data_IF_093225538731
#
_entry.id   IF_093225538731
#
_cell.length_a   1.000
_cell.length_b   1.000
_cell.length_c   1.000
_cell.angle_alpha   90.00
_cell.angle_beta   90.00
_cell.angle_gamma   90.00
#
_symmetry.space_group_name_H-M   'P 1'
#
loop_
_entity.id
_entity.type
_entity.pdbx_description
1 polymer ?
#
# COMPACT_ATOMS: atom_id res chain seq x y z
N UNK A 1 23.04 33.46 -17.13
CA UNK A 1 22.80 33.14 -15.13
C UNK A 1 21.15 32.49 -15.45
N UNK A 2 20.60 31.22 -16.24
CA UNK A 2 19.59 30.91 -15.91
C UNK A 2 19.01 31.20 -14.59
N UNK A 3 18.05 32.07 -14.47
CA UNK A 3 16.92 31.91 -13.62
C UNK A 3 16.06 30.63 -13.51
N UNK A 4 16.56 29.31 -12.27
CA UNK A 4 15.88 28.12 -12.22
C UNK A 4 14.33 29.00 -11.76
N UNK A 5 13.45 29.14 -12.45
CA UNK A 5 12.29 29.04 -12.22
C UNK A 5 11.78 28.16 -11.31
N UNK A 6 11.27 28.05 -9.76
CA UNK A 6 11.19 27.40 -9.03
C UNK A 6 9.30 27.68 -8.82
N UNK A 7 8.56 26.52 -8.86
CA UNK A 7 7.39 26.38 -8.09
C UNK A 7 6.86 26.91 -7.40
N UNK A 8 5.83 27.38 -7.07
CA UNK A 8 4.97 27.46 -5.44
C UNK A 8 4.47 26.56 -5.51
N UNK A 9 3.49 25.69 -6.37
CA UNK A 9 2.63 24.63 -6.23
C UNK A 9 2.90 23.84 -7.40
N UNK A 10 2.98 22.68 -6.79
CA UNK A 10 2.52 21.51 -7.71
C UNK A 10 1.21 20.32 -7.42
N UNK A 11 0.26 20.63 -8.08
CA UNK A 11 -0.91 19.82 -8.19
C UNK A 11 -1.06 18.92 -9.39
N UNK A 12 -0.84 17.49 -8.65
CA UNK A 12 -1.03 16.44 -9.66
C UNK A 12 -2.64 16.15 -9.75
N UNK A 13 -3.08 15.96 -10.83
CA UNK A 13 -4.56 15.51 -11.45
C UNK A 13 -4.34 13.66 -11.57
N UNK A 14 -3.00 13.00 -11.15
CA UNK A 14 -3.01 11.61 -11.02
C UNK A 14 -1.93 11.19 -10.12
N UNK A 15 -2.29 9.99 -10.11
CA UNK A 15 -1.83 9.19 -8.62
C UNK A 15 -0.61 8.58 -8.96
N UNK A 16 0.46 8.90 -8.13
CA UNK A 16 1.94 7.84 -7.29
C UNK A 16 1.81 7.15 -6.64
N UNK A 17 2.98 5.90 -6.87
CA UNK A 17 3.29 5.40 -5.77
C UNK A 17 4.59 5.94 -5.34
N UNK A 18 5.25 6.93 -5.74
CA UNK A 18 6.55 7.94 -5.68
C UNK A 18 6.45 9.06 -6.10
N UNK A 19 6.53 9.82 -5.16
CA UNK A 19 6.64 11.45 -5.58
C UNK A 19 7.88 11.52 -5.76
N UNK A 20 8.09 12.04 -7.96
CA UNK A 20 8.61 12.13 -8.52
C UNK A 20 10.43 13.20 -7.60
N UNK A 21 11.77 13.10 -7.03
CA UNK A 21 12.35 13.76 -6.56
C UNK A 21 12.31 15.35 -7.23
N UNK A 22 12.36 15.39 -8.50
CA UNK A 22 12.43 16.41 -9.51
C UNK A 22 11.39 17.38 -8.97
N UNK A 23 9.98 17.29 -8.64
CA UNK A 23 8.76 17.67 -7.89
C UNK A 23 9.34 18.58 -6.81
N UNK A 24 10.00 17.75 -5.74
CA UNK A 24 10.83 18.43 -4.47
C UNK A 24 11.64 19.30 -5.35
N UNK A 25 12.79 19.34 -6.02
CA UNK A 25 13.86 20.14 -6.41
C UNK A 25 13.43 21.56 -7.25
N UNK A 26 12.62 21.48 -8.02
CA UNK A 26 11.92 22.01 -9.14
C UNK A 26 10.75 23.01 -7.90
N UNK A 27 10.33 22.59 -6.60
CA UNK A 27 9.48 23.87 -5.75
C UNK A 27 10.40 24.38 -4.75
N UNK A 28 9.93 25.54 -4.30
CA UNK A 28 10.34 26.62 -4.13
C UNK A 28 10.26 26.24 -2.36
N UNK A 29 11.25 26.67 -1.34
CA UNK A 29 11.00 26.37 0.07
C UNK A 29 10.06 26.60 0.48
N UNK A 30 8.82 26.27 1.16
CA UNK A 30 7.88 26.75 1.52
C UNK A 30 6.37 26.13 0.44
N UNK A 31 6.98 25.92 -0.50
CA UNK A 31 6.24 25.37 -1.52
C UNK A 31 5.35 24.06 -1.37
N UNK A 32 4.36 24.26 -2.11
CA UNK A 32 3.43 22.69 -1.75
C UNK A 32 3.42 21.92 -3.04
N UNK A 33 3.30 20.62 -2.63
CA UNK A 33 2.90 19.23 -3.47
C UNK A 33 1.67 18.77 -3.17
N UNK A 34 0.91 18.63 -3.42
CA UNK A 34 -0.72 18.07 -3.43
C UNK A 34 -0.88 17.23 -4.94
N UNK A 35 -0.71 15.92 -4.39
CA UNK A 35 -0.57 14.54 -5.42
C UNK A 35 -1.45 13.64 -4.81
N UNK A 36 -2.33 13.26 -5.55
CA UNK A 36 -2.84 11.23 -4.91
C UNK A 36 -1.88 10.75 -4.63
N UNK A 37 -1.79 9.74 -3.82
CA UNK A 37 -0.71 8.67 -3.33
C UNK A 37 -1.02 7.83 -3.59
N UNK A 38 -0.88 6.85 -3.66
CA UNK A 38 -1.31 5.27 -3.87
C UNK A 38 -0.30 4.32 -3.44
N UNK A 39 -0.99 2.86 -2.64
CA UNK A 39 0.17 1.79 -2.25
C UNK A 39 -0.11 1.01 -3.53
N UNK A 40 0.66 -0.05 -4.15
CA UNK A 40 0.39 -1.24 -4.89
C UNK A 40 -1.05 -1.84 -4.13
N UNK A 41 -1.03 -1.73 -2.86
CA UNK A 41 -2.34 -2.45 -2.27
C UNK A 41 -3.51 -1.87 -2.33
N UNK A 42 -3.38 -0.73 -2.15
CA UNK A 42 -4.76 0.16 -2.82
C UNK A 42 -4.91 1.18 -1.33
N UNK A 43 -6.29 1.64 -1.53
CA UNK A 43 -6.29 2.99 -1.08
C UNK A 43 -6.29 4.51 -1.08
N UNK A 44 -5.60 4.73 -2.15
CA UNK A 44 -5.34 6.03 -1.99
C UNK A 44 -5.94 7.01 -1.95
N UNK A 45 -4.88 7.92 -1.41
CA UNK A 45 -5.53 9.33 -0.58
C UNK A 45 -4.27 10.85 -0.69
N UNK A 46 -4.86 11.70 -0.80
CA UNK A 46 -4.40 12.90 -0.94
C UNK A 46 -3.36 12.90 -0.27
N UNK A 47 -1.81 13.42 -0.53
CA UNK A 47 -0.81 13.51 0.54
C UNK A 47 -0.75 15.57 0.23
N UNK A 48 -0.45 16.31 1.11
CA UNK A 48 -0.34 17.65 0.75
C UNK A 48 1.46 17.95 2.09
N UNK A 49 2.26 18.05 1.01
CA UNK A 49 3.61 18.20 1.03
C UNK A 49 3.46 20.08 1.42
N UNK A 50 4.79 20.23 1.78
CA UNK A 50 5.45 21.31 2.47
C UNK A 50 6.84 20.78 1.64
N UNK A 51 7.07 21.55 0.92
CA UNK A 51 9.11 21.22 0.60
C UNK A 51 9.53 22.66 1.37
N UNK A 52 10.58 21.77 2.04
CA UNK A 52 11.06 22.36 3.31
C UNK A 52 12.78 23.24 2.48
N UNK A 53 13.64 24.33 3.34
CA UNK A 53 14.90 24.64 2.91
C UNK A 53 16.02 23.91 2.65
N UNK A 54 15.52 22.49 3.52
CA UNK A 54 16.90 21.21 3.04
C UNK A 54 16.39 20.59 1.80
N UNK A 55 15.71 20.85 1.04
CA UNK A 55 15.04 19.85 -0.09
C UNK A 55 14.70 18.57 0.53
N UNK A 56 14.34 18.33 1.26
CA UNK A 56 13.40 17.48 1.96
C UNK A 56 11.73 18.11 1.62
N UNK A 57 10.60 17.17 1.56
CA UNK A 57 9.28 17.60 1.54
C UNK A 57 8.36 16.18 2.73
N UNK A 58 7.48 17.50 3.33
CA UNK A 58 6.53 16.90 4.31
C UNK A 58 5.40 17.80 4.48
N UNK A 59 4.60 16.20 4.73
CA UNK A 59 3.31 16.87 5.16
C UNK A 59 2.02 15.40 5.78
N UNK A 60 0.54 16.08 5.57
CA UNK A 60 -0.12 15.08 6.12
C UNK A 60 -1.07 14.58 5.01
N UNK A 61 -1.54 12.60 5.25
CA UNK A 61 -2.57 12.83 4.41
C UNK A 61 -3.88 13.63 4.29
N UNK A 62 -4.83 13.55 3.48
CA UNK A 62 -6.35 14.67 3.86
C UNK A 62 -7.77 13.86 3.76
N UNK A 63 -7.40 13.21 2.91
CA UNK A 63 -8.91 12.32 2.15
C UNK A 63 -8.32 11.15 1.28
N UNK A 64 -9.45 10.32 1.17
CA UNK A 64 -9.25 9.40 0.02
C UNK A 64 -9.44 10.24 -1.40
N UNK A 65 -9.20 9.11 -2.07
CA UNK A 65 -9.02 9.84 -3.74
C UNK A 65 -9.02 8.42 -4.43
N UNK A 66 -9.72 8.77 -5.98
CA UNK A 66 -9.52 7.74 -6.75
C UNK A 66 -8.98 8.11 -8.26
N UNK A 67 -7.50 8.67 -8.40
CA UNK A 67 -6.74 8.66 -9.29
C UNK A 67 -6.10 8.05 -10.27
N UNK A 68 -6.23 8.12 -11.53
CA UNK A 68 -5.45 7.07 -12.56
C UNK A 68 -3.93 7.45 -12.19
N UNK A 69 -3.46 6.05 -12.01
CA UNK A 69 -2.14 6.35 -11.68
C UNK A 69 -0.98 6.89 -13.13
N UNK A 70 0.27 7.42 -12.45
CA UNK A 70 1.00 7.99 -13.58
C UNK A 70 1.67 7.21 -14.51
N UNK A 71 1.51 7.27 -15.78
CA UNK A 71 1.88 6.27 -16.38
C UNK A 71 3.04 5.47 -16.62
N UNK A 72 4.18 6.09 -16.20
CA UNK A 72 5.56 5.08 -15.76
C UNK A 72 5.90 4.15 -14.91
N UNK A 73 4.40 4.79 -13.56
CA UNK A 73 4.32 3.90 -12.11
C UNK A 73 3.37 3.13 -12.63
N UNK A 74 2.28 2.62 -13.83
CA UNK A 74 1.36 2.26 -14.05
C UNK A 74 2.28 0.71 -13.66
N UNK A 75 2.90 -0.21 -12.65
CA UNK A 75 3.47 -1.70 -12.88
C UNK A 75 2.62 -2.67 -13.36
N UNK A 76 3.47 -3.15 -14.55
CA UNK A 76 3.31 -4.76 -15.00
C UNK A 76 2.92 -5.76 -13.88
N UNK A 77 1.52 -6.15 -13.90
CA UNK A 77 1.14 -7.14 -12.36
C UNK A 77 1.53 -8.23 -13.58
N UNK A 78 2.12 -9.36 -13.07
CA UNK A 78 2.19 -10.59 -13.60
C UNK A 78 1.02 -10.82 -13.57
N UNK A 79 0.57 -12.29 -14.93
CA UNK A 79 -0.47 -12.96 -14.83
C UNK A 79 -0.50 -13.92 -14.01
N UNK A 80 -1.44 -14.47 -13.45
CA UNK A 80 -1.94 -14.78 -12.62
C UNK A 80 -1.16 -16.50 -12.56
N UNK A 81 -1.23 -17.18 -13.84
CA UNK A 81 -0.21 -18.30 -14.04
C UNK A 81 0.56 -18.25 -13.72
N UNK A 82 1.72 -16.82 -13.94
CA UNK A 82 2.96 -17.03 -13.53
C UNK A 82 3.15 -17.45 -12.18
N UNK A 83 2.01 -17.64 -10.92
CA UNK A 83 2.46 -17.77 -10.04
C UNK A 83 2.11 -19.22 -9.22
N UNK A 84 0.98 -19.72 -9.63
CA UNK A 84 1.05 -21.68 -9.66
C UNK A 84 1.26 -22.13 -10.70
N UNK A 85 1.91 -21.61 -11.43
CA UNK A 85 2.78 -22.70 -12.54
C UNK A 85 1.69 -23.73 -13.29
N UNK A 86 0.59 -23.42 -13.20
CA UNK A 86 -0.50 -24.56 -14.03
C UNK A 86 -0.11 -25.75 -12.64
N UNK A 87 0.36 -25.71 -11.72
CA UNK A 87 0.33 -26.97 -10.52
C UNK A 87 -0.99 -26.93 -10.11
N UNK A 88 -1.49 -28.29 -10.03
CA UNK A 88 -3.12 -28.30 -8.83
C UNK A 88 -2.66 -27.33 -7.77
N UNK A 89 -4.29 -27.24 -7.45
CA UNK A 89 -4.25 -26.88 -5.65
C UNK A 89 -3.54 -27.49 -4.52
N UNK A 90 -2.81 -27.37 -3.78
CA UNK A 90 -2.48 -25.96 -3.29
C UNK A 90 -1.05 -25.49 -3.64
N UNK A 91 -0.77 -26.29 -5.05
CA UNK A 91 0.90 -26.22 -5.48
C UNK A 91 1.95 -26.25 -4.51
N UNK A 92 2.52 -25.45 -4.20
CA UNK A 92 3.56 -25.55 -2.65
C UNK A 92 2.81 -24.52 -1.45
N UNK A 93 2.12 -24.27 -1.74
CA UNK A 93 1.14 -23.51 -0.52
C UNK A 93 1.61 -24.42 1.15
N UNK A 94 1.88 -23.65 1.85
CA UNK A 94 1.98 -24.46 2.98
C UNK A 94 0.59 -23.64 3.71
N UNK A 95 -0.39 -24.37 4.18
CA UNK A 95 -2.25 -23.98 4.54
C UNK A 95 -1.89 -23.51 6.10
N UNK A 96 -2.50 -22.82 6.83
CA UNK A 96 -2.50 -22.41 8.16
C UNK A 96 -4.52 -21.53 8.46
N UNK A 97 -4.52 -21.11 9.62
CA UNK A 97 -5.97 -20.68 9.68
C UNK A 97 -5.47 -19.32 10.48
N UNK A 98 -6.62 -18.32 9.99
CA UNK A 98 -6.63 -17.03 10.45
C UNK A 98 -7.86 -16.31 11.62
N UNK A 99 -8.10 -15.97 12.36
CA UNK A 99 -9.23 -14.98 13.15
C UNK A 99 -9.61 -14.08 11.86
N UNK A 100 -8.60 -12.77 11.40
CA UNK A 100 -8.74 -12.28 11.02
C UNK A 100 -9.81 -12.48 9.59
N UNK A 101 -10.94 -11.94 9.37
CA UNK A 101 -11.82 -12.16 8.36
C UNK A 101 -10.86 -11.37 7.61
N UNK A 102 -10.52 -12.09 5.71
CA UNK A 102 -10.47 -11.34 4.93
C UNK A 102 -11.02 -10.22 4.15
N UNK A 103 -12.53 -10.00 4.50
CA UNK A 103 -13.60 -9.25 4.56
C UNK A 103 -12.69 -7.51 4.97
N UNK A 104 -12.29 -7.51 6.31
CA UNK A 104 -11.75 -6.36 6.97
C UNK A 104 -10.41 -6.02 6.23
N UNK A 105 -9.57 -6.63 5.43
CA UNK A 105 -8.57 -5.74 4.69
C UNK A 105 -9.13 -5.35 3.35
N UNK A 106 -10.39 -5.53 2.97
CA UNK A 106 -10.88 -4.54 1.12
C UNK A 106 -11.33 -3.41 1.51
N UNK A 107 -11.75 -2.87 2.81
CA UNK A 107 -12.27 -1.64 2.98
C UNK A 107 -11.18 -0.16 2.57
N UNK A 108 -11.23 0.41 2.16
CA UNK A 108 -10.47 1.49 1.74
C UNK A 108 -9.47 1.95 2.32
N UNK A 109 -10.09 2.49 3.33
CA UNK A 109 -8.72 2.98 4.67
C UNK A 109 -8.12 1.73 4.99
N UNK A 110 -8.85 0.55 5.13
CA UNK A 110 -7.74 -0.70 5.66
C UNK A 110 -6.45 -1.07 4.71
N UNK A 111 -7.52 -0.65 3.18
CA UNK A 111 -6.04 -1.18 2.02
C UNK A 111 -5.35 0.11 2.10
N UNK A 112 -5.14 1.13 2.48
CA UNK A 112 -4.50 2.33 2.49
C UNK A 112 -3.33 1.78 3.95
N UNK A 113 -3.93 1.57 5.11
CA UNK A 113 -3.19 1.12 6.41
C UNK A 113 -2.54 -0.01 6.19
N UNK A 114 -2.86 -0.61 5.51
CA UNK A 114 -2.31 -1.96 4.93
C UNK A 114 -0.72 -2.00 4.47
N UNK A 115 -1.18 -1.30 3.11
CA UNK A 115 -0.63 -0.52 1.81
C UNK A 115 0.58 -0.12 2.27
N UNK A 116 0.80 0.81 3.21
CA UNK A 116 1.78 1.95 4.00
C UNK A 116 2.98 0.67 4.88
N UNK A 117 2.58 -0.41 5.12
CA UNK A 117 3.34 -1.54 5.37
C UNK A 117 3.49 -2.99 4.50
N UNK A 118 3.06 -2.80 3.84
CA UNK A 118 3.22 -4.17 2.91
C UNK A 118 3.55 -3.80 1.29
N UNK A 119 4.99 -3.54 1.15
CA UNK A 119 5.35 -3.19 -0.07
C UNK A 119 5.14 -4.66 -0.75
N UNK A 120 5.00 -3.71 -2.83
CA UNK A 120 4.78 -4.97 -3.58
C UNK A 120 3.53 -5.48 -3.66
N UNK A 121 2.49 -5.63 -2.46
CA UNK A 121 1.63 -6.66 -2.18
C UNK A 121 0.67 -5.94 -3.03
N UNK A 122 -0.08 -6.80 -4.38
CA UNK A 122 -1.56 -6.47 -4.80
C UNK A 122 -2.47 -7.71 -4.64
N UNK A 123 -3.52 -7.03 -4.81
CA UNK A 123 -5.09 -8.29 -4.36
C UNK A 123 -5.20 -8.62 -5.72
N UNK A 124 -6.48 -9.42 -5.43
CA UNK A 124 -7.67 -10.02 -6.51
C UNK A 124 -8.56 -10.52 -5.48
N UNK A 125 -10.01 -10.38 -5.40
CA UNK A 125 -11.07 -11.32 -5.12
C UNK A 125 -12.02 -12.13 -6.20
N UNK A 126 -11.91 -13.72 -5.50
CA UNK A 126 -12.65 -14.46 -6.56
C UNK A 126 -14.00 -14.41 -5.99
N UNK A 127 -15.18 -14.13 -6.35
CA UNK A 127 -16.46 -14.38 -5.61
C UNK A 127 -17.40 -15.92 -6.04
N UNK A 128 -17.61 -16.54 -5.28
CA UNK A 128 -18.45 -17.76 -5.68
C UNK A 128 -20.43 -17.54 -5.32
N UNK A 129 -21.04 -18.46 -5.72
CA UNK A 129 -22.24 -18.27 -6.48
C UNK A 129 -23.11 -18.76 -4.72
N UNK A 130 -21.90 -19.40 -3.89
CA UNK A 130 -22.62 -19.49 -2.93
C UNK A 130 -22.57 -18.47 -1.64
N UNK A 131 -22.11 -17.58 -1.98
CA UNK A 131 -21.30 -16.04 -1.44
C UNK A 131 -19.99 -15.97 -0.73
N UNK A 132 -19.46 -17.13 -0.79
CA UNK A 132 -17.58 -17.52 -0.02
C UNK A 132 -16.98 -16.29 -1.55
N UNK A 133 -15.74 -15.93 -0.72
CA UNK A 133 -14.50 -15.76 -1.80
C UNK A 133 -13.52 -15.78 -1.15
N UNK A 134 -12.17 -16.36 -2.20
CA UNK A 134 -10.65 -15.99 -1.63
C UNK A 134 -10.01 -15.11 -2.70
N UNK A 135 -9.70 -14.40 -1.46
CA UNK A 135 -8.55 -13.47 -1.55
C UNK A 135 -7.70 -13.68 -1.88
N UNK A 136 -7.05 -13.70 -3.17
CA UNK A 136 -5.51 -13.65 -3.24
C UNK A 136 -4.51 -12.39 -2.99
N UNK A 137 -3.45 -12.91 -2.70
CA UNK A 137 -1.91 -11.83 -2.41
C UNK A 137 -1.12 -12.38 -3.25
N UNK A 138 -0.38 -11.07 -4.02
CA UNK A 138 0.46 -11.56 -5.13
C UNK A 138 1.54 -10.60 -4.80
N UNK A 139 2.68 -10.82 -4.84
CA UNK A 139 4.31 -10.21 -4.87
C UNK A 139 4.00 -9.76 -6.18
N UNK A 140 4.38 -8.81 -6.50
CA UNK A 140 4.65 -7.77 -8.05
C UNK A 140 5.71 -8.13 -8.54
N UNK A 141 6.60 -8.43 -7.49
CA UNK A 141 8.57 -8.73 -7.49
C UNK A 141 8.65 -9.32 -7.79
N UNK A 142 8.21 -10.58 -7.07
CA UNK A 142 8.50 -12.49 -6.57
C UNK A 142 7.59 -13.10 -7.11
N UNK A 143 7.20 -13.95 -8.54
CA UNK A 143 6.16 -14.79 -8.66
C UNK A 143 6.06 -16.16 -8.18
N UNK A 144 7.25 -16.03 -6.82
CA UNK A 144 7.13 -17.49 -6.15
C UNK A 144 6.28 -16.94 -5.14
N UNK A 145 6.04 -15.76 -5.09
CA UNK A 145 5.33 -15.18 -3.57
C UNK A 145 3.86 -15.09 -3.91
N UNK A 146 3.08 -15.82 -2.69
CA UNK A 146 1.43 -15.02 -2.96
C UNK A 146 1.26 -16.34 -1.98
N UNK A 147 -0.23 -15.26 -1.63
CA UNK A 147 -1.27 -16.06 -0.51
C UNK A 147 -2.97 -15.94 -0.99
N UNK A 148 -3.35 -17.41 -0.42
CA UNK A 148 -4.66 -17.01 -0.71
C UNK A 148 -5.50 -16.88 1.11
N UNK A 149 -6.56 -16.13 1.06
CA UNK A 149 -7.51 -16.19 2.49
C UNK A 149 -9.23 -16.28 2.24
N UNK A 150 -9.45 -17.58 2.35
CA UNK A 150 -10.71 -18.12 2.39
C UNK A 150 -11.86 -17.82 2.72
N UNK A 151 -12.80 -16.68 2.64
CA UNK A 151 -13.71 -15.90 3.51
C UNK A 151 -15.38 -16.97 2.84
N UNK A 152 -15.43 -17.62 4.39
CA UNK A 152 -17.15 -18.01 4.14
C UNK A 152 -17.98 -17.08 5.00
N UNK A 153 -19.10 -17.47 4.53
CA UNK A 153 -20.71 -16.62 5.26
C UNK A 153 -20.45 -17.50 7.07
N UNK A 154 -20.49 -16.73 8.28
CA UNK A 154 -21.28 -17.60 9.16
C UNK A 154 -19.58 -18.26 9.93
N UNK A 155 -18.44 -17.85 9.81
CA UNK A 155 -17.03 -18.54 10.16
C UNK A 155 -16.20 -17.45 10.94
N UNK A 156 -15.68 -17.78 12.00
CA UNK A 156 -14.51 -17.06 12.80
C UNK A 156 -13.33 -17.80 12.44
N UNK A 157 -13.00 -18.28 11.37
CA UNK A 157 -11.92 -18.79 11.38
C UNK A 157 -11.53 -19.26 9.79
N UNK A 158 -10.72 -18.76 9.32
CA UNK A 158 -10.52 -18.79 7.60
C UNK A 158 -9.66 -19.52 6.91
N UNK A 159 -9.45 -20.66 5.97
CA UNK A 159 -8.10 -20.77 5.60
C UNK A 159 -7.41 -20.09 5.21
N UNK A 160 -6.25 -20.55 4.93
CA UNK A 160 -4.90 -19.43 4.47
C UNK A 160 -3.90 -20.74 3.73
N UNK A 161 -3.61 -20.34 2.84
CA UNK A 161 -2.71 -21.15 2.23
C UNK A 161 -1.77 -19.81 1.13
N UNK A 162 -0.82 -20.10 1.60
CA UNK A 162 1.05 -18.91 1.16
C UNK A 162 1.57 -19.96 1.06
N UNK A 163 2.36 -18.97 -0.20
CA UNK A 163 4.28 -20.36 -0.47
C UNK A 163 4.99 -18.44 -1.01
N UNK A 164 6.24 -19.16 -1.21
CA UNK A 164 6.85 -18.06 -1.75
C UNK A 164 7.88 -18.19 0.31
N UNK A 165 9.43 -17.40 -0.39
CA UNK A 165 10.30 -16.57 0.87
C UNK A 165 9.23 -15.22 1.71
N UNK A 166 8.25 -14.65 1.29
CA UNK A 166 7.59 -13.95 2.02
C UNK A 166 6.40 -14.82 2.51
N UNK A 167 5.66 -14.57 3.75
CA UNK A 167 3.93 -15.24 4.46
C UNK A 167 3.03 -13.62 4.15
N UNK A 168 2.83 -13.85 2.76
CA UNK A 168 1.93 -12.26 2.66
C UNK A 168 0.35 -12.29 3.69
N UNK A 169 -0.07 -12.89 3.71
CA UNK A 169 -0.68 -12.84 4.62
C UNK A 169 -0.72 -12.89 5.98
N UNK A 170 0.61 -13.30 6.65
CA UNK A 170 0.56 -12.86 8.00
C UNK A 170 1.39 -11.26 8.06
N UNK A 171 1.86 -10.97 6.82
CA UNK A 171 2.43 -9.46 7.06
C UNK A 171 1.34 -8.78 6.65
N UNK A 172 -0.05 -9.09 6.09
CA UNK A 172 -1.14 -8.22 5.88
C UNK A 172 -1.89 -8.28 7.59
N UNK A 173 -1.82 -9.20 7.90
CA UNK A 173 -2.61 -9.39 9.49
C UNK A 173 -1.81 -8.77 10.21
N UNK A 174 -0.22 -8.49 10.52
CA UNK A 174 0.24 -8.03 11.34
C UNK A 174 -0.08 -6.35 10.91
N UNK A 175 -0.09 -5.81 9.58
CA UNK A 175 0.02 -4.56 9.26
C UNK A 175 -1.88 -4.01 9.60
N UNK A 176 -2.50 -4.92 9.34
CA UNK A 176 -3.91 -4.66 10.18
C UNK A 176 -3.87 -4.41 11.69
N UNK A 177 -3.81 -5.49 12.02
CA UNK A 177 -3.40 -5.92 13.82
C UNK A 177 -2.87 -4.21 14.30
N UNK A 178 -1.73 -3.71 13.28
CA UNK A 178 -0.89 -2.46 14.04
C UNK A 178 -1.75 -1.37 13.75
N UNK A 179 -2.70 -0.95 12.37
CA UNK A 179 -3.67 -0.35 12.37
C UNK A 179 -4.49 -0.16 13.36
N UNK A 180 -5.05 -1.30 13.46
CA UNK A 180 -6.35 -2.06 14.46
C UNK A 180 -5.89 -1.29 16.19
N UNK A 181 -4.45 -1.83 16.60
CA UNK A 181 -4.11 -1.50 17.79
C UNK A 181 -3.93 0.31 17.99
N UNK A 182 -3.52 0.52 17.53
CA UNK A 182 -3.67 1.90 17.24
C UNK A 182 -4.88 2.97 17.23
N UNK A 183 -6.19 2.03 17.13
CA UNK A 183 -7.60 2.63 16.88
C UNK A 183 -8.04 2.91 15.88
N UNK A 184 -7.29 2.34 14.43
CA UNK A 184 -8.17 2.27 13.44
C UNK A 184 -8.19 4.15 12.90
N UNK A 185 -6.88 4.60 13.16
CA UNK A 185 -6.29 5.91 12.64
C UNK A 185 -7.17 6.29 11.15
N UNK A 186 -7.74 7.57 11.15
CA UNK A 186 -8.12 7.74 9.54
C UNK A 186 -7.25 8.74 9.27
N UNK A 187 -7.22 8.94 7.65
CA UNK A 187 -6.40 9.73 6.54
C UNK A 187 -5.14 10.33 7.17
N UNK A 188 -6.10 11.64 7.91
CA UNK A 188 -5.46 12.82 8.26
C UNK A 188 -4.87 12.53 9.34
N UNK A 189 -4.77 11.62 10.19
CA UNK A 189 -3.49 11.07 11.19
C UNK A 189 -2.23 10.49 10.23
N UNK A 190 -1.90 9.70 9.26
CA UNK A 190 -0.62 9.55 8.34
C UNK A 190 -0.49 10.94 8.05
N UNK A 191 0.76 11.20 7.63
CA UNK A 191 1.45 11.89 7.22
C UNK A 191 2.87 10.89 6.04
N UNK A 192 3.39 11.71 5.55
CA UNK A 192 4.10 11.67 5.02
C UNK A 192 5.61 12.06 4.53
N UNK A 193 6.94 12.29 4.78
CA UNK A 193 8.46 12.49 4.94
C UNK A 193 8.73 11.81 3.84
N UNK A 194 9.60 13.08 2.98
CA UNK A 194 10.39 13.00 1.86
C UNK A 194 11.69 13.35 1.66
N UNK A 195 12.81 12.30 1.75
CA UNK A 195 13.86 12.74 1.74
C UNK A 195 14.77 11.69 0.61
N UNK A 196 16.52 12.09 0.54
CA UNK A 196 17.60 11.50 -0.03
C UNK A 196 17.04 10.02 0.11
N UNK A 197 16.93 9.80 1.08
CA UNK A 197 16.58 7.67 1.18
C UNK A 197 15.29 7.27 0.61
N UNK A 198 14.61 8.41 0.28
CA UNK A 198 13.11 7.70 0.28
C UNK A 198 11.91 8.29 0.83
N UNK A 199 10.29 8.00 0.72
CA UNK A 199 9.36 8.39 1.25
C UNK A 199 8.99 7.41 2.74
N UNK A 200 8.68 8.24 3.88
CA UNK A 200 8.95 7.65 5.10
C UNK A 200 7.30 8.13 5.64
N UNK A 201 6.05 6.92 5.80
CA UNK A 201 4.88 7.30 6.17
C UNK A 201 5.06 7.16 7.81
N UNK A 202 4.25 7.78 8.21
CA UNK A 202 4.40 7.85 10.07
C UNK A 202 2.86 8.33 10.58
N UNK A 203 2.77 8.19 11.85
CA UNK A 203 1.07 7.67 12.68
C UNK A 203 1.48 9.53 13.11
N UNK A 204 0.84 10.45 13.09
CA UNK A 204 0.40 11.88 13.91
C UNK A 204 1.90 12.49 13.65
N UNK A 205 2.93 12.21 13.73
CA UNK A 205 4.14 12.84 13.55
C UNK A 205 5.04 11.86 13.31
N UNK A 206 6.64 12.64 12.40
CA UNK A 206 7.39 11.63 11.67
C UNK A 206 8.17 11.05 13.12
N UNK A 207 8.17 11.57 14.04
CA UNK A 207 8.78 10.42 14.61
C UNK A 207 8.45 9.14 15.30
N UNK A 208 7.11 8.93 14.40
CA UNK A 208 6.47 7.80 14.55
C UNK A 208 6.22 7.07 13.61
N UNK A 209 7.66 6.41 12.87
CA UNK A 209 7.12 6.10 11.36
C UNK A 209 6.47 4.43 11.52
N UNK A 210 5.52 4.84 10.33
CA UNK A 210 4.71 3.36 10.04
C UNK A 210 5.84 2.47 9.85
N UNK A 211 5.76 1.22 10.71
CA UNK A 211 6.47 -0.18 10.58
C UNK A 211 6.37 -0.55 9.14
N UNK A 212 7.05 -1.39 8.94
CA UNK A 212 7.65 -2.65 7.43
C UNK A 212 6.89 -3.60 8.16
N UNK A 213 5.48 -4.40 7.57
CA UNK A 213 5.19 -5.62 8.19
C UNK A 213 5.91 -6.96 7.83
N UNK A 214 7.19 -7.01 7.25
CA UNK A 214 7.65 -8.24 7.12
C UNK A 214 8.48 -8.72 8.38
N UNK A 215 8.17 -9.95 8.24
CA UNK A 215 8.67 -10.75 9.75
C UNK A 215 9.93 -10.96 9.48
N UNK A 216 10.55 -10.74 10.38
CA UNK A 216 12.10 -11.76 10.62
C UNK A 216 11.72 -13.19 9.89
#
# INVERSE_FOLDING_TARGET
>A
MFLTLRWYRIIATFSVTDVPAEWVEQTAPGGLIVVPWDTEYGGEAIARLTVTPGGTAEGRFTRSSAFMRMRSQRGVRPPFDAYLKGRPWPADGRRSTTELSPALTGGWLEQFAIGLQVPHVFWRGETYDDGSYTLWLYDSADTRTWASADWEPGRATYEVVQAGPRSLWDEVETAWRWWDTHGRPGFTRFGLTIDTTGQHPWLDHPGQPVPAARRP
#
